data_IF_161563686164
#
_entry.id   IF_161563686164
#
_cell.length_a   1.000
_cell.length_b   1.000
_cell.length_c   1.000
_cell.angle_alpha   90.00
_cell.angle_beta   90.00
_cell.angle_gamma   90.00
#
_symmetry.space_group_name_H-M   'P 1'
#
loop_
_entity.id
_entity.type
_entity.pdbx_description
1 polymer ?
#
# COMPACT_ATOMS: atom_id res chain seq x y z
N UNK A 1 -6.77 -7.93 -38.31
CA UNK A 1 -5.59 -8.08 -38.03
C UNK A 1 -4.93 -6.97 -37.21
N UNK A 2 -5.17 -5.96 -37.22
CA UNK A 2 -4.24 -4.77 -36.56
C UNK A 2 -4.94 -4.64 -34.85
N UNK A 3 -5.93 -4.77 -34.83
CA UNK A 3 -5.99 -4.58 -33.28
C UNK A 3 -5.59 -4.86 -32.55
N UNK A 4 -4.93 -6.62 -32.57
CA UNK A 4 -4.70 -7.58 -31.69
C UNK A 4 -3.24 -6.94 -31.01
N UNK A 5 -2.73 -6.30 -32.39
CA UNK A 5 -1.18 -5.83 -32.24
C UNK A 5 -1.24 -4.83 -30.69
N UNK A 6 -1.87 -3.46 -31.05
CA UNK A 6 -1.81 -2.33 -30.33
C UNK A 6 -2.77 -2.74 -28.69
N UNK A 7 -3.58 -3.37 -28.64
CA UNK A 7 -3.33 -4.05 -27.55
C UNK A 7 -2.88 -4.70 -26.31
N UNK A 8 -1.82 -5.62 -27.40
CA UNK A 8 -0.56 -6.63 -26.78
C UNK A 8 0.19 -5.94 -26.15
N UNK A 9 0.38 -4.92 -27.47
CA UNK A 9 1.77 -3.80 -27.22
C UNK A 9 1.20 -2.82 -25.69
N UNK A 10 -0.17 -2.30 -25.78
CA UNK A 10 -0.74 -1.40 -24.82
C UNK A 10 -0.51 -2.19 -23.22
N UNK A 11 -0.64 -3.34 -23.34
CA UNK A 11 -0.48 -3.66 -21.75
C UNK A 11 0.69 -4.00 -21.33
N UNK A 12 1.27 -4.08 -22.56
CA UNK A 12 2.89 -4.70 -22.15
C UNK A 12 3.55 -2.67 -21.41
N UNK A 13 3.35 -1.91 -22.19
CA UNK A 13 3.97 -0.72 -21.51
C UNK A 13 3.06 -0.28 -20.36
N UNK A 14 2.07 -0.59 -20.43
CA UNK A 14 1.25 -0.06 -18.94
C UNK A 14 1.24 -0.98 -17.86
N UNK A 15 1.98 -2.28 -18.14
CA UNK A 15 1.84 -3.34 -16.62
C UNK A 15 3.20 -2.81 -16.29
N UNK A 16 4.33 -2.29 -17.26
CA UNK A 16 5.67 -1.88 -16.65
C UNK A 16 5.69 -1.02 -15.81
N UNK A 17 4.67 0.45 -16.44
CA UNK A 17 4.47 1.02 -15.33
C UNK A 17 3.87 0.95 -13.80
N UNK A 18 2.98 -0.03 -13.95
CA UNK A 18 2.38 -0.51 -12.69
C UNK A 18 2.74 -1.49 -11.95
N UNK A 19 3.94 -1.94 -12.36
CA UNK A 19 4.76 -3.11 -11.56
C UNK A 19 5.76 -2.10 -10.83
N UNK A 20 6.58 -1.50 -11.17
CA UNK A 20 7.95 -0.61 -10.77
C UNK A 20 7.03 0.30 -9.64
N UNK A 21 6.09 0.64 -10.13
CA UNK A 21 5.63 1.89 -9.09
C UNK A 21 4.76 0.94 -7.88
N UNK A 22 4.18 -0.25 -7.93
CA UNK A 22 4.01 -0.88 -7.14
C UNK A 22 5.32 -1.68 -6.09
N UNK A 23 6.17 -2.15 -7.15
CA UNK A 23 7.27 -2.62 -6.25
C UNK A 23 7.81 -1.82 -5.35
N UNK A 24 8.20 -0.10 -6.14
CA UNK A 24 8.66 0.66 -5.26
C UNK A 24 7.75 0.95 -3.78
N UNK A 25 6.73 0.39 -3.87
CA UNK A 25 5.98 1.44 -2.25
C UNK A 25 6.15 0.14 -1.51
N UNK A 26 6.04 -0.95 -1.96
CA UNK A 26 6.62 -2.40 -1.36
C UNK A 26 7.79 -2.72 -0.82
N UNK A 27 8.83 -2.51 -1.82
CA UNK A 27 9.83 -2.11 -0.77
C UNK A 27 9.64 -1.50 0.18
N UNK A 28 9.64 0.07 0.05
CA UNK A 28 10.01 0.92 0.93
C UNK A 28 8.60 0.86 2.50
N UNK A 29 7.70 0.36 2.20
CA UNK A 29 6.70 -0.14 3.29
C UNK A 29 7.06 -1.11 3.68
N UNK A 30 7.74 -2.63 2.88
CA UNK A 30 7.87 -3.78 3.55
C UNK A 30 9.53 -3.33 4.44
N UNK A 31 10.33 -2.89 4.01
CA UNK A 31 11.90 -2.18 4.06
C UNK A 31 11.71 -1.63 5.26
N UNK A 32 11.19 -0.44 5.92
CA UNK A 32 11.07 0.58 6.89
C UNK A 32 10.07 -0.38 7.89
N UNK A 33 8.78 -1.13 7.52
CA UNK A 33 8.29 -1.98 8.42
C UNK A 33 8.84 -3.20 9.14
N UNK A 34 9.69 -3.74 7.94
CA UNK A 34 10.16 -4.73 8.37
C UNK A 34 11.79 -4.48 9.51
N UNK A 35 12.26 -3.35 9.49
CA UNK A 35 12.94 -2.95 10.02
C UNK A 35 12.87 -2.60 11.45
N UNK A 36 11.37 -1.77 11.06
CA UNK A 36 10.76 -1.40 12.77
C UNK A 36 10.39 -2.06 13.43
N UNK A 37 9.69 -3.50 12.76
CA UNK A 37 9.16 -4.61 13.65
C UNK A 37 10.37 -5.64 14.30
N UNK A 38 11.37 -5.70 13.35
CA UNK A 38 12.50 -6.12 14.04
C UNK A 38 13.26 -5.89 14.95
N UNK A 39 13.39 -4.35 15.05
CA UNK A 39 13.94 -3.75 16.16
C UNK A 39 12.81 -3.70 17.67
N UNK A 40 11.77 -3.43 17.25
CA UNK A 40 10.53 -3.72 18.29
C UNK A 40 10.78 -5.41 19.00
N UNK A 41 10.62 -6.09 18.46
CA UNK A 41 10.99 -7.75 18.70
C UNK A 41 12.09 -7.83 19.36
N UNK A 42 13.16 -6.69 19.38
CA UNK A 42 14.47 -7.27 19.92
C UNK A 42 14.96 -6.58 21.01
N UNK A 43 14.95 -5.18 21.00
CA UNK A 43 14.73 -4.58 22.10
C UNK A 43 14.05 -5.02 22.83
N UNK A 44 12.47 -5.33 23.13
CA UNK A 44 11.51 -5.61 24.02
C UNK A 44 11.45 -4.22 25.18
N UNK A 45 10.02 -4.35 25.92
CA UNK A 45 10.05 -3.36 27.15
C UNK A 45 9.39 -1.80 26.19
N UNK A 46 9.66 -1.10 26.88
CA UNK A 46 9.41 0.17 27.00
C UNK A 46 8.95 0.96 25.11
N UNK A 47 10.31 0.95 24.89
CA UNK A 47 10.82 1.10 23.27
C UNK A 47 9.22 0.38 22.25
N UNK A 48 9.22 -1.12 22.22
CA UNK A 48 8.25 -1.80 22.05
C UNK A 48 6.79 -1.66 21.87
N UNK A 49 6.81 -1.10 22.95
CA UNK A 49 5.53 -0.85 24.01
C UNK A 49 4.88 0.72 22.68
N UNK A 50 6.51 1.63 22.64
CA UNK A 50 5.66 2.97 22.30
C UNK A 50 4.98 2.56 20.46
N UNK A 51 6.30 1.84 19.72
CA UNK A 51 5.83 1.59 18.32
C UNK A 51 4.87 0.87 18.40
N UNK A 52 4.35 0.11 18.93
CA UNK A 52 3.31 -0.95 19.03
C UNK A 52 2.02 0.16 19.43
N UNK A 53 2.29 0.41 20.14
CA UNK A 53 1.04 1.97 20.61
C UNK A 53 0.75 2.87 19.00
N UNK A 54 2.17 3.49 18.56
CA UNK A 54 1.72 4.08 17.40
C UNK A 54 1.01 3.08 15.99
N UNK A 55 1.50 2.57 16.13
CA UNK A 55 0.80 1.07 14.84
C UNK A 55 -0.75 0.61 15.21
N UNK A 56 -1.56 0.63 16.54
CA UNK A 56 -2.00 0.72 16.91
C UNK A 56 -3.35 1.38 16.67
N UNK A 57 -2.75 2.67 16.83
CA UNK A 57 -3.25 4.04 16.35
C UNK A 57 -3.78 4.17 15.45
N UNK A 58 -2.79 3.63 14.13
CA UNK A 58 -2.95 4.24 13.12
C UNK A 58 -3.55 2.84 12.52
N UNK A 59 -3.86 1.76 13.02
CA UNK A 59 -4.84 0.65 12.23
C UNK A 59 -6.33 0.91 13.64
N UNK A 60 -6.45 1.54 14.26
CA UNK A 60 -7.64 1.91 14.82
C UNK A 60 -9.08 2.84 13.91
N UNK A 61 -8.30 3.69 12.72
CA UNK A 61 -8.55 4.39 12.04
C UNK A 61 -8.79 2.97 10.42
N UNK A 62 -10.27 3.34 9.88
CA UNK A 62 -9.93 2.44 8.58
C UNK A 62 -8.94 2.49 7.73
N UNK A 63 -8.33 1.82 6.87
CA UNK A 63 -6.98 2.13 6.27
C UNK A 63 -7.55 2.78 5.08
N UNK A 64 -8.72 2.60 4.53
CA UNK A 64 -9.20 3.53 3.69
C UNK A 64 -9.75 5.41 4.03
N UNK A 65 -10.08 5.42 4.83
CA UNK A 65 -10.25 6.97 5.78
C UNK A 65 -8.89 7.67 6.23
N UNK A 66 -8.02 6.41 6.71
CA UNK A 66 -6.99 7.03 6.67
C UNK A 66 -5.54 7.31 5.40
N UNK A 67 -5.95 6.56 4.59
CA UNK A 67 -5.20 6.86 3.21
C UNK A 67 -5.57 7.87 2.21
N UNK A 68 -6.92 8.35 2.56
CA UNK A 68 -7.61 9.76 1.56
C UNK A 68 -7.39 10.81 1.97
N UNK A 69 -7.21 10.59 3.82
CA UNK A 69 -6.36 11.85 4.59
C UNK A 69 -5.37 12.37 4.16
N UNK A 70 -4.18 10.98 4.21
CA UNK A 70 -3.09 11.19 3.96
C UNK A 70 -2.77 11.36 2.29
N UNK A 71 -3.36 11.32 1.28
CA UNK A 71 -3.74 11.89 -0.15
C UNK A 71 -4.11 12.90 0.17
N UNK A 72 -4.93 13.90 0.64
CA UNK A 72 -5.53 14.75 0.31
C UNK A 72 -4.17 15.08 1.05
N UNK A 73 -4.07 15.49 2.01
CA UNK A 73 -2.59 16.12 2.77
C UNK A 73 -1.48 16.52 2.21
N UNK A 74 -0.84 15.24 1.41
CA UNK A 74 0.27 15.20 0.55
C UNK A 74 0.14 16.15 -0.85
N UNK A 75 -1.44 16.10 -1.43
CA UNK A 75 -1.85 16.76 -2.53
C UNK A 75 -1.55 15.89 -3.81
N UNK A 76 -2.39 16.22 -4.53
CA UNK A 76 -2.71 15.49 -5.84
C UNK A 76 -1.91 14.78 -6.80
N UNK A 77 -1.69 13.61 -6.85
CA UNK A 77 -0.10 13.02 -7.52
C UNK A 77 -0.91 11.76 -7.23
N UNK A 78 0.19 11.09 -8.16
CA UNK A 78 -0.06 9.80 -8.12
C UNK A 78 1.01 8.94 -7.10
N UNK A 79 1.74 9.27 -7.15
CA UNK A 79 3.14 9.45 -6.04
C UNK A 79 3.26 9.24 -4.81
N UNK A 80 2.01 10.42 -4.22
CA UNK A 80 1.78 10.96 -3.05
C UNK A 80 0.92 9.67 -2.30
N UNK A 81 -0.15 9.00 -3.60
CA UNK A 81 -1.48 8.19 -2.97
C UNK A 81 -0.62 6.89 -2.73
N UNK A 82 0.07 6.74 -3.85
CA UNK A 82 0.86 5.35 -3.48
C UNK A 82 1.89 5.36 -2.45
N UNK A 83 2.95 6.59 -1.88
CA UNK A 83 3.44 7.14 -0.85
C UNK A 83 2.12 6.91 0.43
N UNK A 84 1.11 7.63 0.37
CA UNK A 84 -0.26 7.10 1.19
C UNK A 84 -0.26 5.61 1.98
N UNK A 85 -0.55 4.89 0.81
CA UNK A 85 -0.97 3.76 1.15
C UNK A 85 0.24 2.81 1.72
N UNK A 86 1.62 3.12 1.07
CA UNK A 86 2.52 2.68 1.75
C UNK A 86 3.03 2.61 3.38
N UNK A 87 2.97 4.13 3.73
CA UNK A 87 2.41 4.51 5.09
C UNK A 87 1.53 3.94 6.14
N UNK A 88 0.46 3.58 5.24
CA UNK A 88 -0.52 2.84 5.86
C UNK A 88 -0.39 1.26 5.79
N UNK A 89 0.51 0.48 5.47
CA UNK A 89 0.64 -0.62 5.05
C UNK A 89 1.78 -1.12 6.17
N UNK A 90 2.40 0.01 6.39
CA UNK A 90 3.93 -0.06 7.64
C UNK A 90 3.60 -0.90 8.80
N UNK A 91 2.28 -0.11 9.86
CA UNK A 91 1.67 -1.36 10.72
C UNK A 91 1.76 -3.23 10.52
N UNK A 92 1.02 -3.21 9.23
CA UNK A 92 0.77 -4.59 9.31
C UNK A 92 2.59 -5.23 8.87
N UNK A 93 3.35 -4.73 8.21
CA UNK A 93 4.77 -5.53 7.97
C UNK A 93 5.67 -5.18 9.34
N UNK A 94 5.24 -4.28 10.45
CA UNK A 94 5.59 -4.10 11.13
C UNK A 94 5.18 -5.09 12.42
N UNK A 95 4.22 -5.59 12.49
CA UNK A 95 3.18 -6.39 13.03
C UNK A 95 3.82 -7.69 12.48
N UNK A 96 4.13 -8.16 11.47
CA UNK A 96 4.57 -9.27 10.79
C UNK A 96 5.94 -9.40 10.51
N UNK A 97 6.72 -8.91 10.97
CA UNK A 97 8.10 -9.01 11.30
C UNK A 97 8.47 -9.06 12.64
N UNK A 98 7.84 -8.05 14.08
CA UNK A 98 7.84 -8.79 14.76
C UNK A 98 7.36 -9.99 15.40
N UNK A 99 6.16 -10.48 15.09
CA UNK A 99 6.00 -11.89 15.21
C UNK A 99 6.67 -12.81 15.23
N UNK A 100 7.33 -12.53 13.57
CA UNK A 100 8.73 -13.36 13.19
C UNK A 100 9.65 -13.35 14.56
N UNK A 101 10.00 -12.25 14.64
CA UNK A 101 11.68 -11.99 15.90
C UNK A 101 10.81 -12.90 16.67
N UNK A 102 9.52 -12.85 17.37
CA UNK A 102 9.31 -13.17 18.67
C UNK A 102 9.32 -15.29 18.48
N UNK A 103 8.95 -15.21 17.66
CA UNK A 103 9.21 -16.99 17.34
C UNK A 103 10.95 -17.19 17.08
N UNK A 104 11.75 -16.58 16.22
CA UNK A 104 13.18 -16.74 16.16
C UNK A 104 13.59 -16.91 17.64
N UNK A 105 13.50 -15.89 18.61
CA UNK A 105 14.26 -15.70 19.59
C UNK A 105 14.06 -16.32 20.71
N UNK A 106 12.70 -18.03 20.47
CA UNK A 106 12.66 -18.89 21.25
C UNK A 106 13.32 -19.81 20.71
N UNK A 107 13.88 -19.68 19.51
CA UNK A 107 14.94 -20.97 19.00
C UNK A 107 16.13 -21.17 19.51
N UNK A 108 16.38 -22.47 20.17
CA UNK A 108 17.78 -22.98 20.74
C UNK A 108 19.27 -22.41 20.05
N UNK A 109 19.28 -21.95 18.89
CA UNK A 109 20.53 -21.45 18.44
C UNK A 109 20.48 -20.53 18.35
N UNK A 110 19.43 -19.27 18.48
CA UNK A 110 19.44 -17.90 19.24
C UNK A 110 19.80 -17.64 20.64
N UNK A 111 19.38 -18.80 21.67
CA UNK A 111 19.45 -18.41 22.76
C UNK A 111 20.93 -18.74 22.84
N UNK A 112 21.77 -19.82 22.75
CA UNK A 112 23.06 -20.52 22.24
C UNK A 112 23.66 -18.70 21.90
N UNK A 113 23.13 -18.29 20.55
CA UNK A 113 23.75 -17.05 20.44
C UNK A 113 24.49 -16.06 21.42
N UNK A 114 23.13 -16.04 21.76
CA UNK A 114 22.71 -15.23 23.36
C UNK A 114 23.68 -15.47 24.29
N UNK A 115 24.00 -16.13 24.71
CA UNK A 115 24.62 -17.03 25.97
C UNK A 115 26.29 -16.77 25.25
N UNK A 116 26.89 -16.81 23.99
CA UNK A 116 27.96 -16.72 23.48
C UNK A 116 28.00 -14.67 23.29
N UNK A 117 27.44 -13.93 23.65
CA UNK A 117 27.38 -12.67 24.15
C UNK A 117 27.10 -12.51 22.38
N UNK A 118 26.48 -12.40 21.54
CA UNK A 118 26.14 -12.39 20.42
C UNK A 118 25.30 -10.76 20.49
N UNK A 119 25.61 -9.75 20.12
CA UNK A 119 25.61 -8.10 20.04
C UNK A 119 23.98 -8.34 19.43
N UNK A 120 23.01 -7.41 19.77
CA UNK A 120 21.57 -7.40 19.40
C UNK A 120 21.34 -7.16 17.95
N UNK A 121 22.15 -6.10 17.81
CA UNK A 121 22.38 -5.86 15.99
C UNK A 121 22.54 -7.13 15.24
N UNK A 122 23.64 -7.98 15.28
CA UNK A 122 24.10 -9.29 15.12
C UNK A 122 23.63 -10.09 14.51
N UNK A 123 22.33 -10.71 16.01
CA UNK A 123 21.23 -11.26 15.96
C UNK A 123 20.06 -10.76 15.40
N UNK A 124 19.76 -9.52 14.66
CA UNK A 124 18.87 -8.81 14.31
C UNK A 124 19.30 -9.01 12.47
N UNK A 125 20.38 -8.85 12.00
CA UNK A 125 20.84 -8.71 11.11
C UNK A 125 20.72 -10.20 10.39
N UNK A 126 21.41 -11.07 10.36
CA UNK A 126 21.69 -12.55 10.19
C UNK A 126 20.78 -13.69 10.40
N UNK A 127 20.26 -13.31 11.55
CA UNK A 127 19.72 -14.60 12.47
C UNK A 127 17.69 -14.20 12.14
N UNK A 128 17.69 -12.82 12.25
CA UNK A 128 15.53 -12.30 12.60
C UNK A 128 15.92 -12.00 11.29
N UNK A 129 16.01 -11.17 10.44
CA UNK A 129 16.01 -10.81 9.19
C UNK A 129 15.97 -11.42 8.00
N UNK A 130 17.26 -12.75 8.12
CA UNK A 130 16.85 -13.53 7.58
C UNK A 130 15.60 -14.89 7.08
N UNK A 131 15.37 -14.94 8.39
CA UNK A 131 14.05 -15.98 8.86
C UNK A 131 12.83 -15.34 8.99
N UNK A 132 12.67 -13.78 9.09
CA UNK A 132 11.62 -13.20 9.01
C UNK A 132 11.28 -13.38 7.14
N UNK A 133 12.65 -13.00 6.13
CA UNK A 133 12.01 -12.81 4.92
C UNK A 133 11.10 -13.71 4.25
N UNK A 134 10.64 -15.12 4.28
CA UNK A 134 9.91 -15.60 3.68
C UNK A 134 8.60 -14.98 3.83
N UNK A 135 8.09 -15.07 4.89
CA UNK A 135 6.60 -14.57 4.86
C UNK A 135 6.31 -12.85 4.65
N UNK A 136 7.57 -12.28 4.64
CA UNK A 136 7.76 -11.10 4.26
C UNK A 136 7.43 -10.83 2.46
N UNK A 137 7.82 -11.42 2.04
CA UNK A 137 8.44 -11.84 0.74
C UNK A 137 6.42 -12.44 0.07
N UNK A 138 6.11 -13.41 1.05
CA UNK A 138 4.33 -13.46 0.94
C UNK A 138 3.85 -12.01 0.95
N UNK A 139 3.92 -11.90 1.49
CA UNK A 139 2.83 -10.66 1.95
C UNK A 139 3.37 -9.34 0.82
N UNK A 140 4.84 -9.36 1.09
CA UNK A 140 4.94 -8.03 -0.40
C UNK A 140 4.46 -8.80 -1.85
N UNK A 141 4.38 -9.74 -1.87
CA UNK A 141 3.42 -10.65 -3.11
C UNK A 141 1.93 -9.79 -2.97
N UNK A 142 1.41 -9.87 -1.56
CA UNK A 142 -0.32 -9.81 -1.80
C UNK A 142 -0.23 -8.15 -1.93
N UNK A 143 0.53 -7.34 -1.36
CA UNK A 143 0.57 -5.84 -1.45
C UNK A 143 0.89 -5.28 -3.09
N UNK A 144 1.69 -5.96 -4.09
CA UNK A 144 2.06 -5.93 -5.31
C UNK A 144 0.76 -5.43 -5.89
N UNK A 145 0.10 -6.89 -5.56
CA UNK A 145 -0.89 -6.96 -6.42
C UNK A 145 -2.15 -6.26 -6.38
N UNK A 146 -2.62 -5.29 -4.70
CA UNK A 146 -3.29 -4.91 -4.47
C UNK A 146 -2.50 -3.11 -5.03
N UNK A 147 -1.64 -2.73 -5.17
CA UNK A 147 -1.10 -1.36 -5.87
C UNK A 147 -0.85 -1.19 -7.19
N UNK A 148 -1.10 -2.79 -8.02
CA UNK A 148 -1.27 -2.74 -9.14
C UNK A 148 -2.74 -2.55 -9.58
N UNK A 149 -3.63 -2.95 -8.52
CA UNK A 149 -5.09 -2.53 -8.74
C UNK A 149 -5.38 -1.16 -8.66
N UNK A 150 -4.82 -0.44 -7.48
CA UNK A 150 -5.06 0.89 -7.34
C UNK A 150 -4.14 1.68 -8.15
N UNK A 151 -2.87 1.46 -8.92
CA UNK A 151 -2.70 2.02 -9.83
C UNK A 151 -3.47 2.38 -11.00
N UNK A 152 -4.58 0.89 -11.37
CA UNK A 152 -5.58 0.94 -12.23
C UNK A 152 -6.93 2.13 -12.12
N UNK A 153 -6.84 2.00 -10.83
CA UNK A 153 -8.18 3.00 -10.19
C UNK A 153 -7.58 4.74 -10.24
N UNK A 154 -6.76 4.83 -10.10
CA UNK A 154 -5.83 5.84 -10.90
C UNK A 154 -6.03 6.54 -12.03
N UNK A 155 -5.96 5.89 -12.99
CA UNK A 155 -5.69 5.92 -14.77
C UNK A 155 -7.26 5.78 -14.94
N UNK A 156 -8.06 5.23 -14.13
CA UNK A 156 -9.46 5.64 -14.88
C UNK A 156 -10.10 7.23 -13.67
N UNK A 157 -9.39 7.29 -12.76
CA UNK A 157 -10.02 8.96 -12.30
C UNK A 157 -9.23 9.90 -12.81
N UNK A 158 -8.03 9.84 -13.27
CA UNK A 158 -7.29 10.58 -14.02
C UNK A 158 -8.07 10.61 -15.80
N UNK A 159 -8.04 9.69 -16.51
CA UNK A 159 -9.05 9.67 -17.54
C UNK A 159 -10.81 10.37 -17.24
N UNK A 160 -11.17 10.19 -15.95
CA UNK A 160 -12.22 11.26 -15.81
C UNK A 160 -12.66 12.18 -15.40
N UNK A 161 -10.89 13.09 -15.08
CA UNK A 161 -10.72 14.25 -14.96
C UNK A 161 -10.74 14.69 -16.52
N UNK A 162 -9.94 13.86 -17.55
CA UNK A 162 -9.30 14.75 -18.72
C UNK A 162 -10.80 14.96 -20.25
N UNK A 163 -11.58 14.00 -19.80
CA UNK A 163 -12.71 14.07 -20.69
C UNK A 163 -13.37 15.01 -20.36
N UNK A 164 -13.45 16.41 -21.80
CA UNK A 164 -14.10 17.42 -21.68
C UNK A 164 -15.52 16.93 -21.96
N UNK A 165 -16.39 17.99 -21.12
CA UNK A 165 -17.63 17.33 -21.04
C UNK A 165 -17.89 17.81 -22.94
N UNK A 166 -18.59 16.86 -23.73
CA UNK A 166 -19.19 16.91 -24.72
C UNK A 166 -19.85 18.43 -25.40
N UNK A 167 -19.69 19.19 -24.38
CA UNK A 167 -20.41 20.47 -25.20
C UNK A 167 -20.30 21.65 -23.91
N UNK A 168 -18.93 21.71 -23.36
CA UNK A 168 -18.89 22.74 -22.30
C UNK A 168 -19.44 22.17 -21.03
N UNK A 169 -20.50 21.63 -20.83
CA UNK A 169 -21.33 21.60 -20.11
C UNK A 169 -20.32 21.16 -18.13
N UNK A 170 -19.93 21.98 -17.36
CA UNK A 170 -19.55 21.88 -16.36
C UNK A 170 -20.61 21.31 -15.14
N UNK A 171 -21.61 20.56 -15.80
CA UNK A 171 -22.43 19.89 -15.03
C UNK A 171 -22.21 18.26 -14.85
N UNK A 172 -21.21 17.59 -15.76
CA UNK A 172 -20.99 16.50 -15.61
C UNK A 172 -20.41 15.57 -14.18
N UNK A 173 -19.54 16.69 -13.74
CA UNK A 173 -19.34 15.83 -12.49
C UNK A 173 -20.66 15.51 -11.70
N UNK A 174 -21.64 16.61 -11.51
CA UNK A 174 -22.68 16.52 -10.96
C UNK A 174 -23.72 15.62 -10.97
N UNK A 175 -23.53 15.20 -12.51
CA UNK A 175 -24.80 14.12 -12.69
C UNK A 175 -24.13 12.44 -12.70
N UNK A 176 -22.85 12.21 -12.32
CA UNK A 176 -22.46 11.40 -11.79
C UNK A 176 -22.42 11.12 -10.67
N UNK A 177 -22.98 12.31 -9.25
CA UNK A 177 -23.24 12.42 -8.11
C UNK A 177 -24.32 12.02 -8.03
N UNK A 178 -25.42 12.50 -8.68
CA UNK A 178 -27.27 12.21 -8.18
C UNK A 178 -27.45 11.16 -8.30
N UNK A 179 -26.83 10.47 -9.84
CA UNK A 179 -27.19 9.02 -10.27
C UNK A 179 -27.46 7.96 -9.35
N UNK A 180 -26.49 7.95 -8.02
CA UNK A 180 -26.05 7.00 -6.70
C UNK A 180 -26.92 7.27 -5.87
N UNK A 181 -27.69 8.30 -5.68
CA UNK A 181 -28.47 9.05 -5.12
C UNK A 181 -30.19 9.01 -4.82
N UNK A 182 -30.51 9.24 -6.37
CA UNK A 182 -31.14 9.11 -6.76
C UNK A 182 -31.41 7.85 -7.61
N UNK A 183 -32.75 6.89 -7.26
CA UNK A 183 -32.87 5.59 -7.95
C UNK A 183 -33.50 6.10 -9.33
N UNK A 184 -32.60 5.84 -10.13
CA UNK A 184 -33.00 5.62 -11.97
C UNK A 184 -34.06 6.70 -12.78
N UNK A 185 -33.86 8.17 -12.59
CA UNK A 185 -33.92 8.89 -14.15
C UNK A 185 -32.88 10.03 -14.19
N UNK A 186 -32.71 9.61 -15.51
CA UNK A 186 -31.59 10.54 -16.30
C UNK A 186 -32.38 11.89 -16.51
N UNK A 187 -32.60 12.96 -16.80
CA UNK A 187 -32.89 14.01 -17.53
C UNK A 187 -32.40 14.07 -18.48
N UNK A 188 -32.70 13.38 -20.13
CA UNK A 188 -32.53 13.45 -21.03
C UNK A 188 -33.01 15.09 -21.66
N UNK A 189 -31.99 15.84 -22.04
CA UNK A 189 -32.70 17.68 -22.61
C UNK A 189 -33.26 17.18 -24.20
N UNK A 190 -34.43 17.39 -23.96
CA UNK A 190 -35.78 17.35 -25.22
C UNK A 190 -35.54 18.11 -25.79
N UNK A 191 -35.04 17.97 -26.96
CA UNK A 191 -34.64 19.00 -27.78
C UNK A 191 -36.26 19.59 -28.46
N UNK A 192 -36.79 21.03 -28.05
CA UNK A 192 -37.93 21.24 -29.00
C UNK A 192 -37.33 21.88 -30.51
N UNK A 193 -37.74 21.44 -31.55
CA UNK A 193 -37.90 22.09 -32.97
C UNK A 193 -38.25 23.23 -32.64
#
# INVERSE_FOLDING_TARGET
MRWGRDLFSRVLTGSQQSITAGLAVVAIAGGIGSLLGCFSGVLGGRGDAIIMRVMDIMLSIPSLVLTMALAAALGPSLFNAMLAIAIVRIPFYVRLARGQTLVVRQFTYVQAARTFGASRWHLIRWHILRNALPPLIVQASLDIGSAILMAARWGILAWARSSPPPNGARWWPLAVTTSWTSGGTAPFPVRRF
#
